data_IF_006653918639
#
_entry.id   IF_006653918639
#
_cell.length_a   1.000
_cell.length_b   1.000
_cell.length_c   1.000
_cell.angle_alpha   90.00
_cell.angle_beta   90.00
_cell.angle_gamma   90.00
#
_symmetry.space_group_name_H-M   'P 1'
#
loop_
_entity.id
_entity.type
_entity.pdbx_description
1 polymer ?
#
# COMPACT_ATOMS: atom_id res chain seq x y z
N UNK A 1 2.99 -15.27 18.16
CA UNK A 1 1.61 -14.22 18.03
C UNK A 1 1.65 -13.26 17.12
N UNK A 2 1.04 -12.87 16.18
CA UNK A 2 1.30 -11.79 15.80
C UNK A 2 0.07 -10.66 16.19
N UNK A 3 0.16 -9.92 16.81
CA UNK A 3 -0.63 -8.84 17.68
C UNK A 3 -0.97 -7.63 16.57
N UNK A 4 -0.66 -8.07 15.81
CA UNK A 4 -0.98 -7.04 14.28
C UNK A 4 -2.44 -6.92 14.19
N UNK A 5 -2.95 -7.86 14.30
CA UNK A 5 -4.69 -8.73 13.67
C UNK A 5 -5.26 -7.90 14.88
N UNK A 6 -4.91 -7.97 15.98
CA UNK A 6 -5.74 -7.89 17.32
C UNK A 6 -5.79 -6.71 17.38
N UNK A 7 -5.44 -5.73 16.60
CA UNK A 7 -5.87 -4.41 16.93
C UNK A 7 -7.86 -4.41 16.92
N UNK A 8 -8.19 -3.73 18.16
CA UNK A 8 -9.04 -3.45 18.38
C UNK A 8 -10.06 -2.62 17.25
N UNK A 9 -11.29 -2.66 17.07
CA UNK A 9 -12.05 -2.15 16.02
C UNK A 9 -11.68 -0.79 16.47
N UNK A 10 -11.13 -0.04 15.28
CA UNK A 10 -11.05 1.94 15.59
C UNK A 10 -11.94 2.13 15.46
N UNK A 11 -12.79 2.72 16.45
CA UNK A 11 -13.46 3.57 16.19
C UNK A 11 -12.68 4.81 16.33
N UNK A 12 -11.96 4.82 15.12
CA UNK A 12 -10.97 6.15 14.60
C UNK A 12 -12.41 7.21 14.24
N UNK A 13 -11.91 8.34 14.79
CA UNK A 13 -13.04 9.56 14.08
C UNK A 13 -11.63 10.24 13.51
N UNK A 14 -11.98 10.44 12.15
CA UNK A 14 -11.30 10.85 11.43
C UNK A 14 -11.01 12.38 11.94
N UNK A 15 -10.11 13.18 11.78
CA UNK A 15 -10.21 14.75 12.07
C UNK A 15 -11.08 15.21 11.20
N UNK A 16 -11.38 16.51 11.53
CA UNK A 16 -12.68 17.01 11.02
C UNK A 16 -11.96 18.01 9.49
N UNK A 17 -12.28 17.24 8.44
CA UNK A 17 -11.25 18.41 7.63
C UNK A 17 -12.33 19.64 7.12
N UNK A 18 -11.41 20.77 7.17
CA UNK A 18 -11.22 22.17 6.58
C UNK A 18 -11.78 22.55 4.82
N UNK A 19 -12.03 23.03 4.91
CA UNK A 19 -12.41 23.17 3.13
C UNK A 19 -10.70 23.41 2.34
N UNK A 20 -10.05 23.68 3.43
CA UNK A 20 -8.55 23.98 2.85
C UNK A 20 -8.06 22.37 3.30
N UNK A 21 -8.19 21.44 3.78
CA UNK A 21 -7.73 20.38 4.33
C UNK A 21 -7.83 19.11 2.77
N UNK A 22 -6.74 18.90 2.62
CA UNK A 22 -6.95 18.07 1.09
C UNK A 22 -5.67 17.37 1.57
N UNK A 23 -5.36 16.12 0.47
CA UNK A 23 -4.22 15.47 0.41
C UNK A 23 -2.92 15.99 -0.10
N UNK A 24 -1.86 16.14 0.23
CA UNK A 24 -1.01 17.04 -0.52
C UNK A 24 0.23 15.78 -0.18
N UNK A 25 0.42 15.56 -1.72
CA UNK A 25 1.64 14.42 -1.79
C UNK A 25 2.96 15.01 -1.91
N UNK A 26 4.23 14.20 -1.15
CA UNK A 26 5.53 14.48 -0.90
C UNK A 26 5.89 14.73 -2.13
N UNK A 27 6.49 15.78 -2.21
CA UNK A 27 7.76 16.46 -3.10
C UNK A 27 7.93 15.05 -4.61
N UNK A 28 8.50 13.87 -3.68
CA UNK A 28 8.51 13.02 -4.96
C UNK A 28 7.97 12.36 -5.47
N UNK A 29 6.45 12.98 -5.03
CA UNK A 29 5.81 12.21 -5.65
C UNK A 29 5.23 12.55 -7.08
N UNK A 30 5.18 11.08 -8.27
CA UNK A 30 4.66 11.95 -9.61
C UNK A 30 3.65 12.15 -9.87
N UNK A 31 3.00 12.24 -8.32
CA UNK A 31 0.91 12.96 -8.47
C UNK A 31 1.15 14.17 -7.38
N UNK A 32 2.26 14.99 -7.19
CA UNK A 32 2.20 15.72 -6.74
C UNK A 32 1.84 17.05 -6.84
N UNK A 33 1.19 17.05 -8.51
CA UNK A 33 0.85 18.17 -9.18
C UNK A 33 -0.55 18.39 -9.32
N UNK A 34 -1.24 16.84 -9.49
CA UNK A 34 -2.63 16.86 -9.48
C UNK A 34 -3.37 16.42 -8.20
N UNK A 35 -3.12 17.49 -6.90
CA UNK A 35 -3.68 17.90 -6.17
C UNK A 35 -4.78 19.33 -6.00
N UNK A 36 -5.72 19.22 -5.57
CA UNK A 36 -6.12 20.61 -5.42
C UNK A 36 -6.17 21.34 -4.14
N UNK A 37 -5.35 22.64 -4.09
CA UNK A 37 -5.13 23.35 -3.16
C UNK A 37 -6.30 24.38 -2.85
N UNK A 38 -6.90 24.76 -3.11
CA UNK A 38 -7.97 25.49 -2.67
C UNK A 38 -9.60 24.43 -2.08
N UNK A 39 -10.44 25.25 -1.42
CA UNK A 39 -11.26 24.35 -0.82
C UNK A 39 -12.56 24.50 -1.46
N UNK A 40 -12.66 25.13 -3.05
CA UNK A 40 -13.37 25.65 -3.96
C UNK A 40 -13.78 23.96 -4.34
N UNK A 41 -12.63 23.25 -4.54
CA UNK A 41 -13.01 22.24 -5.50
C UNK A 41 -12.15 21.29 -4.18
N UNK A 42 -12.67 20.52 -3.34
CA UNK A 42 -11.68 20.03 -2.26
C UNK A 42 -11.27 18.47 -3.06
N UNK A 43 -10.89 18.37 -4.07
CA UNK A 43 -10.89 16.81 -4.39
C UNK A 43 -9.62 16.74 -4.83
N UNK A 44 -8.82 16.01 -4.82
CA UNK A 44 -6.84 15.65 -4.81
C UNK A 44 -6.96 14.37 -5.20
N UNK A 45 -5.67 14.33 -5.76
CA UNK A 45 -5.45 12.75 -6.06
C UNK A 45 -4.86 11.58 -4.86
N UNK A 46 -5.19 10.82 -4.66
CA UNK A 46 -5.17 10.10 -3.13
C UNK A 46 -4.00 9.29 -2.94
N UNK A 47 -3.63 8.25 -4.10
CA UNK A 47 -3.05 7.10 -4.53
C UNK A 47 -1.40 7.47 -4.50
N UNK A 48 -0.84 6.74 -3.79
CA UNK A 48 0.61 6.67 -4.19
C UNK A 48 1.09 5.62 -4.84
N UNK A 49 1.61 5.06 -6.13
CA UNK A 49 1.68 3.94 -6.43
C UNK A 49 3.15 3.78 -6.79
N UNK A 50 3.57 2.81 -6.42
CA UNK A 50 4.90 1.62 -6.46
C UNK A 50 5.30 0.87 -7.52
N UNK A 51 6.29 0.97 -8.37
CA UNK A 51 6.62 -0.69 -8.98
C UNK A 51 6.94 -1.65 -8.18
N UNK A 52 6.68 -2.71 -8.17
CA UNK A 52 6.95 -3.71 -6.95
C UNK A 52 8.54 -4.58 -7.40
N UNK A 53 8.80 -4.49 -6.39
CA UNK A 53 10.59 -5.36 -6.97
C UNK A 53 10.85 -6.43 -5.85
N UNK A 54 11.38 -7.10 -5.96
CA UNK A 54 11.72 -8.32 -4.78
C UNK A 54 12.61 -7.57 -3.74
N UNK A 55 13.39 -6.78 -4.20
CA UNK A 55 14.47 -5.79 -2.93
C UNK A 55 14.53 -4.84 -2.79
N UNK A 56 12.95 -4.13 -3.00
CA UNK A 56 12.68 -2.82 -2.87
C UNK A 56 12.77 -2.43 -1.55
N UNK A 57 12.79 -1.39 -1.02
CA UNK A 57 11.95 -0.92 0.09
C UNK A 57 11.01 0.23 -0.36
N UNK A 58 10.03 0.48 0.31
CA UNK A 58 9.01 1.11 0.03
C UNK A 58 8.45 2.09 1.16
N UNK A 59 9.00 3.36 0.77
CA UNK A 59 8.79 4.41 1.94
C UNK A 59 7.28 5.17 2.06
N UNK A 60 6.65 4.83 3.04
CA UNK A 60 5.20 5.17 3.07
C UNK A 60 5.50 6.60 4.03
N UNK A 61 4.36 7.71 3.94
CA UNK A 61 4.52 8.59 4.99
C UNK A 61 3.08 8.81 5.75
N UNK A 62 3.01 8.91 7.18
CA UNK A 62 1.77 8.67 8.06
C UNK A 62 1.79 9.92 8.79
N UNK A 63 0.62 10.03 9.12
CA UNK A 63 0.50 11.60 9.98
C UNK A 63 -0.75 11.07 11.50
N UNK A 64 -0.10 11.48 12.34
CA UNK A 64 -0.99 11.48 13.79
C UNK A 64 -2.57 12.03 12.84
N UNK A 65 -3.28 10.95 13.77
CA UNK A 65 -5.02 11.31 13.46
C UNK A 65 -5.19 10.91 11.83
N UNK A 66 -4.36 10.26 11.29
CA UNK A 66 -4.95 9.84 9.49
C UNK A 66 -4.06 8.35 9.46
N UNK A 67 -5.07 7.75 8.76
CA UNK A 67 -5.40 6.69 8.14
C UNK A 67 -4.75 6.10 7.14
N UNK A 68 -3.33 5.49 6.20
CA UNK A 68 -2.96 5.25 5.74
C UNK A 68 -3.74 3.28 5.24
N UNK A 69 -3.92 3.84 3.92
CA UNK A 69 -4.70 2.64 3.28
C UNK A 69 -3.78 1.79 2.00
N UNK A 70 -2.87 0.75 2.93
CA UNK A 70 -2.02 -0.03 1.89
C UNK A 70 -2.51 -1.17 1.16
N UNK A 71 -2.65 -1.12 0.15
CA UNK A 71 -3.05 -2.53 -1.02
C UNK A 71 -2.36 -2.90 -1.53
N UNK A 72 -2.70 -4.28 -1.06
CA UNK A 72 -2.15 -5.31 -2.37
C UNK A 72 -2.41 -5.63 -3.28
N UNK A 73 -1.75 -6.46 -4.15
CA UNK A 73 -2.26 -6.83 -5.33
C UNK A 73 -3.97 -8.06 -5.38
N UNK A 74 -4.46 -7.83 -6.23
CA UNK A 74 -5.54 -8.23 -6.81
C UNK A 74 -5.53 -10.07 -6.25
N UNK A 75 -6.49 -10.81 -5.68
CA UNK A 75 -6.23 -12.19 -5.56
C UNK A 75 -4.99 -12.15 -4.45
N UNK A 76 -4.42 -11.72 -3.83
CA UNK A 76 -3.39 -12.07 -3.16
C UNK A 76 -4.01 -12.03 -1.71
N UNK A 77 -3.14 -13.17 -0.96
CA UNK A 77 -3.05 -12.73 0.34
C UNK A 77 -2.13 -12.52 1.38
N UNK A 78 -2.42 -11.89 2.16
CA UNK A 78 -1.38 -11.35 3.61
C UNK A 78 -1.45 -12.91 4.55
N UNK A 79 0.09 -13.41 4.27
CA UNK A 79 0.03 -14.65 5.05
C UNK A 79 1.22 -14.22 6.56
N UNK A 80 1.71 -13.36 6.52
CA UNK A 80 2.60 -12.88 7.55
C UNK A 80 2.59 -11.30 7.43
N UNK A 81 2.58 -10.55 8.69
CA UNK A 81 2.83 -8.88 9.01
C UNK A 81 3.28 -9.28 10.22
N UNK A 82 4.82 -8.54 9.81
CA UNK A 82 5.74 -8.32 11.10
C UNK A 82 5.95 -6.60 11.22
N UNK A 83 5.75 -6.00 12.55
CA UNK A 83 5.93 -4.38 12.56
C UNK A 83 7.65 -4.53 13.70
N UNK A 84 8.38 -3.78 13.14
CA UNK A 84 9.41 -2.98 14.05
C UNK A 84 8.73 -2.94 15.41
N UNK A 85 8.17 -1.65 15.28
CA UNK A 85 7.79 -0.68 16.87
C UNK A 85 6.45 -1.11 16.67
N UNK A 86 5.85 -2.11 17.42
CA UNK A 86 4.12 -2.60 17.10
C UNK A 86 4.02 -1.60 18.20
N UNK A 87 4.38 -1.16 19.18
CA UNK A 87 3.86 0.21 20.46
C UNK A 87 2.99 1.30 19.72
N UNK A 88 4.02 1.77 19.10
CA UNK A 88 3.98 2.75 18.55
C UNK A 88 3.33 3.50 17.14
N UNK A 89 2.87 2.19 16.78
CA UNK A 89 2.35 2.09 15.50
C UNK A 89 0.81 1.26 15.56
N UNK A 90 -0.42 1.90 14.94
CA UNK A 90 -1.45 0.66 14.51
C UNK A 90 -1.66 0.37 13.49
N UNK A 91 -1.33 -1.15 13.47
CA UNK A 91 -1.49 -1.91 12.00
C UNK A 91 -2.73 -3.02 12.42
N UNK A 92 -3.20 -2.82 11.03
CA UNK A 92 -4.52 -3.67 11.16
C UNK A 92 -4.66 -4.07 9.49
N UNK A 93 -5.54 -5.18 9.18
CA UNK A 93 -6.06 -5.67 8.21
C UNK A 93 -7.12 -6.23 7.91
N UNK A 94 -7.28 -6.04 6.02
CA UNK A 94 -8.33 -6.29 6.10
C UNK A 94 -8.88 -7.31 4.27
N UNK A 95 -9.78 -7.87 4.65
CA UNK A 95 -9.83 -8.16 3.09
C UNK A 95 -11.36 -7.41 2.08
N UNK A 96 -10.82 -6.84 1.54
CA UNK A 96 -12.19 -6.24 0.36
C UNK A 96 -11.87 -6.80 -0.88
N UNK A 97 -13.21 -7.45 -1.22
CA UNK A 97 -13.40 -8.52 -2.60
C UNK A 97 -11.94 -8.66 -3.01
N UNK A 98 -11.56 -9.77 -2.45
CA UNK A 98 -10.32 -10.85 -3.11
C UNK A 98 -9.06 -9.56 -2.49
N UNK A 99 -9.05 -8.36 -2.71
CA UNK A 99 -7.79 -7.87 -2.06
C UNK A 99 -7.64 -7.56 -1.13
N UNK A 100 -5.96 -7.73 -0.52
CA UNK A 100 -5.93 -7.32 1.07
C UNK A 100 -5.68 -5.87 1.22
N UNK A 101 -5.73 -5.49 2.16
CA UNK A 101 -5.17 -3.91 2.93
C UNK A 101 -4.75 -4.06 3.89
N UNK A 102 -3.73 -3.45 4.23
CA UNK A 102 -3.05 -3.15 5.52
C UNK A 102 -3.43 -1.53 6.02
N UNK A 103 -3.98 -1.09 6.82
CA UNK A 103 -4.06 0.04 7.58
C UNK A 103 -3.32 0.26 8.54
N UNK A 104 -2.53 1.63 8.21
CA UNK A 104 -1.45 1.52 9.57
C UNK A 104 -1.94 3.42 10.14
N UNK A 105 -1.48 3.50 11.00
CA UNK A 105 -1.31 4.81 11.58
C UNK A 105 0.08 5.08 13.09
N UNK A 106 0.29 6.48 12.75
CA UNK A 106 0.74 6.35 14.13
C UNK A 106 0.59 7.22 15.38
N UNK A 107 1.25 6.82 16.52
CA UNK A 107 0.58 7.13 17.41
C UNK A 107 1.27 8.63 17.42
N UNK A 108 2.65 8.73 17.56
CA UNK A 108 3.31 10.02 18.42
C UNK A 108 4.01 10.70 16.31
N UNK A 109 4.64 11.52 16.79
CA UNK A 109 5.25 12.60 15.33
C UNK A 109 6.40 12.43 15.53
N UNK A 110 7.01 12.73 13.89
CA UNK A 110 8.85 12.26 13.80
C UNK A 110 9.21 10.26 14.35
N UNK A 111 8.43 9.73 14.17
CA UNK A 111 8.61 8.16 14.42
C UNK A 111 8.84 7.43 13.33
N UNK A 112 9.47 6.71 13.06
CA UNK A 112 10.02 5.36 12.17
C UNK A 112 9.61 4.06 12.83
N UNK A 113 9.34 3.19 11.52
CA UNK A 113 9.40 1.90 11.47
C UNK A 113 9.23 0.88 10.48
N UNK A 114 9.84 -0.42 10.41
CA UNK A 114 9.61 -1.30 9.59
C UNK A 114 8.07 -1.68 9.71
N UNK A 115 8.25 -2.72 8.72
CA UNK A 115 6.70 -3.44 8.00
C UNK A 115 6.83 -4.44 7.09
N UNK A 116 7.02 -5.98 7.37
CA UNK A 116 7.40 -6.20 6.01
C UNK A 116 6.37 -7.31 6.04
N UNK A 117 5.65 -7.32 5.18
CA UNK A 117 4.18 -8.11 4.71
C UNK A 117 4.73 -9.32 3.26
N UNK A 118 4.22 -10.42 4.12
CA UNK A 118 4.37 -11.71 2.84
C UNK A 118 2.77 -12.16 1.98
N UNK A 119 3.01 -12.26 1.08
CA UNK A 119 1.65 -12.60 0.53
C UNK A 119 2.02 -14.74 0.07
N UNK A 120 0.56 -14.81 -0.20
CA UNK A 120 0.96 -16.20 -0.63
C UNK A 120 1.11 -16.84 -2.03
N UNK A 121 1.41 -16.06 -3.12
CA UNK A 121 2.21 -15.72 -3.59
C UNK A 121 3.49 -15.32 -4.26
N UNK A 122 4.27 -15.42 -3.17
CA UNK A 122 5.44 -15.19 -2.73
C UNK A 122 6.00 -13.97 -2.94
N UNK A 123 5.06 -12.46 -3.10
CA UNK A 123 5.59 -11.24 -2.67
C UNK A 123 6.17 -10.79 -1.45
N UNK A 124 7.24 -10.36 -1.51
CA UNK A 124 7.31 -10.23 -0.25
C UNK A 124 7.29 -8.28 0.22
N UNK A 125 7.19 -7.62 0.86
CA UNK A 125 6.98 -6.73 0.72
C UNK A 125 7.59 -5.45 2.19
N UNK A 126 9.10 -4.58 1.90
CA UNK A 126 9.68 -4.11 2.84
C UNK A 126 8.91 -2.31 3.01
N UNK A 127 8.56 -2.16 3.95
CA UNK A 127 7.73 -0.96 3.66
C UNK A 127 8.14 -0.36 5.30
N UNK A 128 9.16 1.10 5.18
CA UNK A 128 9.49 2.30 6.14
C UNK A 128 8.11 3.28 6.25
N UNK A 129 7.72 3.18 7.22
CA UNK A 129 6.97 3.85 7.71
C UNK A 129 7.87 5.20 8.85
N UNK A 130 7.54 6.27 7.94
CA UNK A 130 7.75 7.73 8.64
C UNK A 130 6.53 8.68 9.21
N UNK A 131 6.30 9.10 10.11
CA UNK A 131 5.46 9.63 10.86
C UNK A 131 5.80 11.35 10.65
N UNK A 132 4.94 12.45 10.35
CA UNK A 132 5.22 13.94 9.85
C UNK A 132 4.47 14.48 9.57
N UNK A 133 4.20 15.37 8.80
CA UNK A 133 3.43 16.28 7.99
C UNK A 133 2.72 15.68 7.05
N UNK A 134 3.31 14.88 6.55
CA UNK A 134 2.30 14.32 5.39
C UNK A 134 2.02 13.43 5.53
N UNK A 135 0.90 12.87 4.88
CA UNK A 135 0.71 11.12 5.02
C UNK A 135 0.33 10.67 3.51
N UNK A 136 0.10 9.57 2.85
CA UNK A 136 0.17 9.24 2.00
C UNK A 136 -1.66 8.35 2.61
N UNK A 137 -2.68 8.37 1.79
CA UNK A 137 -4.14 8.13 2.22
C UNK A 137 -4.11 6.74 1.30
N UNK A 138 -3.75 6.56 0.18
CA UNK A 138 -3.50 5.39 -0.08
C UNK A 138 -2.49 4.84 -1.30
N UNK A 139 -1.74 4.00 -0.83
CA UNK A 139 -1.07 3.67 -1.51
C UNK A 139 -1.11 2.34 -2.14
N UNK A 140 -0.63 1.84 -3.06
CA UNK A 140 -0.24 0.68 -4.19
C UNK A 140 0.61 0.35 -4.82
N UNK A 141 0.40 -1.20 -5.65
CA UNK A 141 1.80 -1.14 -6.61
C UNK A 141 1.47 -1.48 -7.64
N UNK A 142 2.06 -1.57 -8.73
CA UNK A 142 1.96 -1.87 -10.16
C UNK A 142 3.31 -3.15 -10.54
N UNK A 143 2.77 -4.16 -11.32
CA UNK A 143 3.45 -5.66 -11.40
C UNK A 143 3.50 -5.76 -12.66
N UNK A 144 4.24 -3.97 -13.56
CA UNK A 144 4.24 -4.94 -15.11
C UNK A 144 5.23 -5.73 -15.55
N UNK A 145 6.25 -5.61 -15.08
CA UNK A 145 7.62 -6.62 -15.48
C UNK A 145 7.10 -8.12 -14.93
N UNK A 146 6.36 -8.41 -13.67
CA UNK A 146 6.23 -9.95 -13.48
C UNK A 146 4.47 -9.94 -14.33
N UNK A 147 3.78 -9.28 -14.71
CA UNK A 147 2.69 -9.45 -15.47
C UNK A 147 3.29 -9.52 -17.11
N UNK A 148 4.10 -9.15 -17.21
CA UNK A 148 4.52 -9.14 -18.91
C UNK A 148 5.55 -10.30 -18.82
N UNK A 149 6.38 -11.28 -17.87
CA UNK A 149 6.82 -12.20 -18.14
C UNK A 149 5.86 -13.21 -17.80
N UNK A 150 4.53 -13.10 -17.10
CA UNK A 150 3.40 -14.10 -17.10
C UNK A 150 2.86 -14.61 -18.39
N UNK A 151 2.63 -13.32 -19.25
CA UNK A 151 2.26 -13.30 -20.50
C UNK A 151 3.27 -13.91 -21.18
N UNK A 152 4.27 -13.90 -21.54
CA UNK A 152 5.03 -14.12 -22.14
C UNK A 152 5.50 -16.04 -22.28
N UNK A 153 5.29 -16.35 -21.18
CA UNK A 153 5.36 -17.56 -20.34
C UNK A 153 3.76 -18.39 -21.25
N UNK A 154 2.98 -17.47 -20.89
CA UNK A 154 1.41 -17.88 -21.31
C UNK A 154 1.31 -18.46 -22.95
N UNK A 155 1.93 -17.64 -23.95
CA UNK A 155 1.76 -17.81 -25.18
C UNK A 155 3.16 -18.19 -25.59
N UNK A 156 3.89 -18.62 -25.19
CA UNK A 156 4.96 -19.65 -25.28
C UNK A 156 4.50 -21.07 -24.93
N UNK A 157 3.88 -21.37 -24.17
CA UNK A 157 3.04 -22.73 -24.02
C UNK A 157 2.21 -23.34 -24.82
N UNK A 158 1.26 -22.15 -24.92
CA UNK A 158 0.34 -22.06 -26.25
C UNK A 158 0.27 -22.23 -26.91
N UNK A 159 1.96 -21.66 -28.08
CA UNK A 159 2.61 -21.66 -29.31
C UNK A 159 2.90 -23.01 -29.32
N UNK A 160 3.80 -24.12 -27.99
CA UNK A 160 4.14 -25.14 -27.78
C UNK A 160 2.83 -26.21 -27.98
N UNK A 161 1.42 -26.02 -27.64
CA UNK A 161 0.41 -26.32 -28.08
C UNK A 161 0.23 -26.69 -29.24
N UNK A 162 0.40 -25.30 -29.75
CA UNK A 162 -0.43 -25.42 -31.42
C UNK A 162 0.42 -26.26 -32.38
N UNK A 163 2.27 -26.10 -32.19
CA UNK A 163 2.81 -26.98 -32.60
C UNK A 163 2.57 -28.35 -32.93
N UNK A 164 2.46 -28.95 -31.37
CA UNK A 164 2.25 -30.18 -31.01
C UNK A 164 1.13 -30.60 -31.99
N UNK A 165 -0.16 -29.96 -31.88
CA UNK A 165 -1.25 -30.51 -32.45
C UNK A 165 -0.94 -30.23 -33.88
N UNK A 166 -0.01 -29.86 -34.71
CA UNK A 166 -0.11 -29.88 -36.16
C UNK A 166 1.35 -30.55 -36.60
N UNK A 167 1.36 -31.79 -35.77
CA UNK A 167 2.11 -33.38 -36.23
C UNK A 167 1.15 -33.99 -36.63
#
# INVERSE_FOLDING_TARGET
ENKVNELPKLTYDAPKQTTKDYVILPPNSSRANNYIQDGKNAQGYARMGFSYGPEQVYKIYCKIGYLTDIKFKDNEKITYVGGGDTAQWLIDHATVENTSHLYVKPIANNISTNVIVNTDTGHIYQILLNSGDWFNPMVSWSYGNEDDIQKQIKQSMDNAYIEKDNI
#
